data_IF_064487701067
#
_entry.id   IF_064487701067
#
_cell.length_a   1.000
_cell.length_b   1.000
_cell.length_c   1.000
_cell.angle_alpha   90.00
_cell.angle_beta   90.00
_cell.angle_gamma   90.00
#
_symmetry.space_group_name_H-M   'P 1'
#
loop_
_entity.id
_entity.type
_entity.pdbx_description
1 polymer ?
#
# COMPACT_ATOMS: atom_id res chain seq x y z
N UNK A 1 -2.23 20.30 14.78
CA UNK A 1 -1.31 19.11 15.16
C UNK A 1 -1.07 18.80 14.05
N UNK A 2 0.47 18.66 14.04
CA UNK A 2 1.05 17.78 12.93
C UNK A 2 0.66 16.24 12.90
N UNK A 3 0.06 16.02 12.00
CA UNK A 3 -0.01 14.20 12.24
C UNK A 3 1.17 13.72 11.99
N UNK A 4 1.96 13.37 13.04
CA UNK A 4 3.15 12.54 12.58
C UNK A 4 2.67 11.10 12.30
N UNK A 5 3.11 10.69 11.33
CA UNK A 5 2.59 9.32 10.54
C UNK A 5 4.01 8.67 11.42
N UNK A 6 3.45 8.13 12.03
CA UNK A 6 4.36 6.64 12.94
C UNK A 6 4.40 5.42 11.50
N UNK A 7 5.40 5.40 10.71
CA UNK A 7 5.38 4.25 10.24
C UNK A 7 6.68 3.22 10.87
N UNK A 8 6.69 2.14 11.31
CA UNK A 8 7.38 0.50 11.61
C UNK A 8 7.60 0.38 10.09
N UNK A 9 9.10 0.47 10.57
CA UNK A 9 9.99 -0.60 9.37
C UNK A 9 9.88 -2.25 9.26
N UNK A 10 9.98 -2.97 9.06
CA UNK A 10 9.69 -4.37 9.07
C UNK A 10 10.09 -5.20 7.61
N UNK A 11 11.50 -4.82 6.96
CA UNK A 11 11.42 -5.12 5.64
C UNK A 11 11.70 -6.12 5.43
N UNK A 12 11.15 -7.02 4.38
CA UNK A 12 11.89 -8.45 3.98
C UNK A 12 13.43 -8.30 3.29
N UNK A 13 13.73 -9.02 3.35
CA UNK A 13 15.29 -9.94 2.19
C UNK A 13 15.24 -9.38 1.06
N UNK A 14 16.55 -8.51 0.63
CA UNK A 14 16.41 -8.22 -0.70
C UNK A 14 16.83 -9.50 -1.24
N UNK A 15 17.03 -9.35 -2.58
CA UNK A 15 17.50 -10.44 -3.82
C UNK A 15 16.63 -11.44 -3.75
N UNK A 16 15.32 -11.26 -3.38
CA UNK A 16 14.54 -12.23 -3.98
C UNK A 16 13.38 -12.30 -4.51
N UNK A 17 12.24 -13.23 -5.06
CA UNK A 17 11.78 -12.43 -5.95
C UNK A 17 10.60 -11.91 -5.51
N UNK A 18 10.01 -11.95 -3.90
CA UNK A 18 9.54 -11.15 -3.86
C UNK A 18 10.24 -9.30 -3.24
N UNK A 19 11.24 -9.44 -3.14
CA UNK A 19 12.23 -8.04 -3.17
C UNK A 19 13.31 -8.21 -4.23
N UNK A 20 13.24 -8.21 -5.02
CA UNK A 20 14.36 -8.02 -6.61
C UNK A 20 15.81 -6.91 -5.70
N UNK A 21 15.37 -5.90 -5.16
CA UNK A 21 16.37 -4.93 -5.14
C UNK A 21 16.35 -3.89 -6.03
N UNK A 22 15.35 -3.93 -7.09
CA UNK A 22 15.70 -2.92 -8.26
C UNK A 22 15.12 -1.71 -7.75
N UNK A 23 15.59 -0.52 -8.19
CA UNK A 23 15.24 0.75 -7.90
C UNK A 23 14.66 1.11 -8.72
N UNK A 24 13.61 1.85 -8.73
CA UNK A 24 12.89 2.60 -9.89
C UNK A 24 11.95 3.81 -9.69
N UNK A 25 12.25 4.89 -10.47
CA UNK A 25 11.43 6.05 -10.33
C UNK A 25 9.95 6.15 -9.96
N UNK A 26 9.21 6.09 -8.89
CA UNK A 26 7.83 6.14 -8.48
C UNK A 26 7.27 7.01 -8.98
N UNK A 27 5.95 6.72 -9.92
CA UNK A 27 5.24 7.32 -10.22
C UNK A 27 3.56 7.49 -9.73
N UNK A 28 3.27 6.49 -8.97
CA UNK A 28 1.92 6.12 -8.65
C UNK A 28 1.84 5.93 -6.59
N UNK A 29 1.02 5.82 -6.31
CA UNK A 29 0.25 5.05 -5.02
C UNK A 29 -0.67 4.37 -5.43
N UNK A 30 -0.47 3.01 -5.47
CA UNK A 30 -1.45 2.17 -5.66
C UNK A 30 -2.06 1.36 -4.31
N UNK A 31 -3.69 1.69 -3.82
CA UNK A 31 -4.37 1.33 -3.45
C UNK A 31 -4.65 -0.20 -4.08
N UNK A 32 -5.11 -0.92 -2.55
CA UNK A 32 -5.32 -2.01 -2.17
C UNK A 32 -6.15 -2.39 -0.60
N UNK A 33 -6.93 -3.47 -0.96
CA UNK A 33 -7.43 -4.15 -0.28
C UNK A 33 -6.20 -5.66 0.24
N UNK A 34 -6.26 -5.78 1.50
CA UNK A 34 -5.89 -7.48 1.91
C UNK A 34 -6.76 -8.66 1.88
N UNK A 35 -8.07 -8.17 1.40
CA UNK A 35 -8.96 -9.30 0.93
C UNK A 35 -9.19 -10.69 1.83
N UNK A 36 -8.06 -9.86 2.66
CA UNK A 36 -8.30 -11.11 4.00
C UNK A 36 -9.31 -10.96 5.37
N UNK A 37 -10.19 -11.35 5.68
CA UNK A 37 -10.98 -11.23 6.68
C UNK A 37 -10.88 -12.43 7.55
N UNK A 38 -10.01 -12.98 8.01
CA UNK A 38 -9.70 -13.69 9.05
C UNK A 38 -9.33 -12.45 10.49
N UNK A 39 -10.07 -12.54 11.72
CA UNK A 39 -10.24 -11.97 12.58
C UNK A 39 -8.62 -11.22 12.69
N UNK A 40 -7.20 -12.41 12.79
CA UNK A 40 -6.25 -12.27 13.61
C UNK A 40 -5.42 -11.26 11.46
N UNK A 41 -5.63 -10.91 10.82
CA UNK A 41 -5.36 -10.58 9.49
C UNK A 41 -4.73 -9.51 9.54
N UNK A 42 -3.90 -8.38 10.63
CA UNK A 42 -3.80 -7.34 10.80
C UNK A 42 -2.62 -7.29 10.18
N UNK A 43 -2.12 -6.03 10.26
CA UNK A 43 -0.49 -5.88 9.41
C UNK A 43 0.51 -6.14 9.89
N UNK A 44 0.57 -7.15 11.22
CA UNK A 44 1.70 -7.38 11.66
C UNK A 44 2.07 -9.03 11.35
N UNK A 45 0.48 -9.46 11.16
CA UNK A 45 0.57 -10.85 10.60
C UNK A 45 0.60 -10.95 9.01
N UNK A 46 -0.07 -9.71 8.34
CA UNK A 46 0.92 -9.84 7.01
C UNK A 46 1.96 -9.30 6.62
N UNK A 47 3.19 -8.84 7.93
CA UNK A 47 4.04 -8.31 8.00
C UNK A 47 5.06 -9.76 7.64
N UNK A 48 4.33 -10.82 8.80
CA UNK A 48 4.97 -12.45 8.92
C UNK A 48 4.73 -12.98 7.70
N UNK A 49 3.18 -12.93 6.80
CA UNK A 49 3.35 -13.48 5.65
C UNK A 49 4.26 -13.23 4.69
N UNK A 50 4.98 -11.99 4.17
CA UNK A 50 5.06 -11.66 2.94
C UNK A 50 6.89 -11.65 3.67
N UNK A 51 7.42 -11.92 4.73
CA UNK A 51 8.92 -11.93 5.44
C UNK A 51 8.66 -13.89 4.57
N UNK A 52 7.90 -14.16 5.30
CA UNK A 52 7.86 -16.15 4.44
C UNK A 52 7.95 -15.81 2.83
N UNK A 53 7.31 -15.37 2.38
CA UNK A 53 7.25 -15.21 0.99
C UNK A 53 8.30 -15.20 0.59
N UNK A 54 9.47 -13.63 1.15
CA UNK A 54 10.89 -13.54 0.46
C UNK A 54 11.70 -14.58 0.85
N UNK A 55 11.42 -15.43 2.37
CA UNK A 55 12.46 -16.15 2.78
C UNK A 55 12.00 -17.56 1.62
N UNK A 56 11.01 -18.24 1.59
CA UNK A 56 10.68 -19.29 0.40
C UNK A 56 10.96 -19.11 -0.79
N UNK A 57 11.12 -17.70 -1.41
CA UNK A 57 11.83 -17.06 -2.77
C UNK A 57 11.21 -18.19 -4.16
N UNK A 58 9.40 -18.21 -3.78
CA UNK A 58 9.26 -19.20 -4.63
C UNK A 58 8.02 -18.21 -5.58
N UNK A 59 7.55 -17.05 -5.21
CA UNK A 59 6.53 -16.28 -5.72
C UNK A 59 7.34 -14.66 -5.93
N UNK A 60 6.83 -14.08 -7.32
CA UNK A 60 6.62 -12.53 -7.49
C UNK A 60 5.47 -12.28 -6.49
N UNK A 61 5.17 -12.01 -5.43
CA UNK A 61 4.56 -11.32 -5.07
C UNK A 61 4.79 -10.35 -3.62
N UNK A 62 4.65 -9.29 -3.88
CA UNK A 62 5.00 -8.32 -2.11
C UNK A 62 4.28 -6.86 -2.58
N UNK A 63 4.15 -5.77 -1.66
CA UNK A 63 3.91 -4.70 -1.21
C UNK A 63 4.59 -4.25 -0.69
N UNK A 64 4.60 -2.55 -0.56
CA UNK A 64 5.49 -1.62 0.15
C UNK A 64 4.70 -1.70 1.67
N UNK A 65 3.86 -1.35 2.06
CA UNK A 65 2.84 -0.83 3.19
C UNK A 65 1.93 -2.13 3.46
N UNK A 66 1.86 -2.31 4.34
CA UNK A 66 0.40 -2.63 5.05
C UNK A 66 -0.24 -1.79 6.14
N UNK A 67 -1.35 -1.42 6.30
CA UNK A 67 -2.36 -0.59 6.92
C UNK A 67 -3.32 -1.10 7.96
N UNK A 68 -2.98 -0.98 8.88
CA UNK A 68 -4.38 -1.38 9.45
C UNK A 68 -5.35 -0.14 10.79
N UNK A 69 -5.68 -0.44 11.88
CA UNK A 69 -6.99 0.50 12.66
C UNK A 69 -5.33 1.08 13.76
N UNK A 70 -4.75 0.17 13.98
CA UNK A 70 -3.37 0.47 14.99
C UNK A 70 -2.30 0.80 14.09
N UNK A 71 -1.20 0.28 13.27
CA UNK A 71 -0.21 0.74 12.81
C UNK A 71 -0.16 0.62 11.15
N UNK A 72 1.12 1.11 10.89
CA UNK A 72 1.66 1.22 9.37
C UNK A 72 3.13 0.63 9.71
N UNK A 73 2.79 -0.58 8.60
CA UNK A 73 4.34 -1.33 8.67
C UNK A 73 5.16 -1.24 7.00
N UNK A 74 6.04 -0.70 6.90
CA UNK A 74 6.95 -1.00 5.65
C UNK A 74 7.84 -2.24 5.56
N UNK A 75 7.40 -2.97 4.75
CA UNK A 75 8.48 -4.33 4.40
C UNK A 75 9.10 -4.00 3.24
N UNK A 76 9.10 -3.12 1.94
CA UNK A 76 9.94 -2.23 1.41
C UNK A 76 10.25 -0.81 1.12
N UNK A 77 11.58 -0.76 0.49
CA UNK A 77 11.80 0.68 0.62
C UNK A 77 11.23 1.32 -0.62
N UNK A 78 10.51 2.87 -0.79
CA UNK A 78 9.64 3.49 -1.45
C UNK A 78 10.27 3.43 -2.71
N UNK A 79 11.40 3.37 -2.93
CA UNK A 79 12.39 3.38 -4.55
C UNK A 79 12.37 2.23 -5.19
N UNK A 80 12.27 1.07 -4.40
CA UNK A 80 12.22 -0.27 -4.94
C UNK A 80 11.08 -0.82 -5.74
N UNK A 81 11.16 -1.80 -6.28
CA UNK A 81 10.05 -2.12 -7.22
C UNK A 81 9.38 -2.87 -6.30
N UNK A 82 7.81 -3.63 -6.41
CA UNK A 82 7.48 -4.57 -5.57
C UNK A 82 6.01 -5.26 -6.70
N UNK A 83 5.75 -6.39 -6.12
CA UNK A 83 4.43 -6.94 -7.07
C UNK A 83 3.55 -7.16 -6.66
N UNK A 84 2.87 -5.81 -6.78
CA UNK A 84 1.73 -6.48 -6.58
C UNK A 84 0.24 -5.74 -7.40
N UNK A 85 0.86 -5.15 -8.36
CA UNK A 85 -0.32 -4.53 -9.31
C UNK A 85 -0.46 -5.67 -10.61
N UNK A 86 -0.41 -6.32 -10.60
CA UNK A 86 -1.03 -7.88 -11.45
C UNK A 86 -0.54 -7.08 -12.46
N UNK A 87 0.24 -6.35 -13.26
CA UNK A 87 0.47 -5.68 -14.70
C UNK A 87 2.38 -6.23 -15.36
N UNK A 88 2.92 -7.43 -14.42
CA UNK A 88 4.46 -7.67 -15.16
C UNK A 88 5.70 -6.53 -14.52
N UNK A 89 6.18 -6.71 -15.48
CA UNK A 89 7.49 -5.44 -15.49
C UNK A 89 7.24 -4.18 -16.53
N UNK A 90 5.72 -3.83 -16.76
CA UNK A 90 5.48 -2.51 -17.40
C UNK A 90 6.21 -1.48 -17.08
N UNK A 91 7.11 -0.90 -17.80
CA UNK A 91 7.84 0.21 -17.01
C UNK A 91 6.97 1.70 -16.30
N UNK A 92 6.03 2.31 -16.71
CA UNK A 92 5.00 3.04 -15.87
C UNK A 92 4.22 2.20 -16.07
N UNK A 93 3.85 1.16 -15.05
CA UNK A 93 3.26 0.30 -14.37
C UNK A 93 3.05 0.61 -12.82
N UNK A 94 2.37 -0.07 -11.85
CA UNK A 94 2.11 -0.18 -10.65
C UNK A 94 3.10 -0.82 -9.98
N UNK A 95 3.25 -2.12 -10.79
CA UNK A 95 4.74 -2.80 -10.02
C UNK A 95 5.79 -2.40 -10.12
N UNK A 96 6.36 -1.71 -11.16
CA UNK A 96 7.47 -0.83 -11.63
C UNK A 96 7.32 0.61 -10.57
N UNK A 97 6.45 1.24 -10.73
CA UNK A 97 6.36 2.56 -10.27
C UNK A 97 5.34 2.80 -9.77
N UNK A 98 4.90 1.97 -9.18
CA UNK A 98 3.96 2.01 -7.90
C UNK A 98 4.31 1.93 -6.84
N UNK A 99 3.97 2.68 -5.51
CA UNK A 99 3.92 2.19 -4.31
C UNK A 99 3.04 1.72 -3.99
N UNK A 100 2.83 0.50 -3.58
CA UNK A 100 1.65 -0.06 -3.18
C UNK A 100 1.59 -0.42 -1.95
N UNK A 101 0.07 -0.20 -1.33
CA UNK A 101 -0.05 0.29 -0.11
C UNK A 101 -1.40 -0.79 -0.12
N UNK A 102 -1.60 -1.94 0.94
CA UNK A 102 -2.20 -2.97 1.10
C UNK A 102 -3.20 -2.50 2.61
N UNK A 103 -4.34 -2.06 2.75
CA UNK A 103 -5.45 -1.63 3.74
C UNK A 103 -5.93 -3.41 4.01
N UNK A 104 -6.09 -3.35 5.51
CA UNK A 104 -6.53 -4.29 6.28
C UNK A 104 -7.96 -4.58 6.46
N UNK A 105 -8.82 -5.49 5.82
CA UNK A 105 -10.06 -5.61 5.93
C UNK A 105 -11.08 -6.77 6.93
N UNK A 106 -9.38 -7.19 8.04
CA UNK A 106 -9.96 -8.49 8.68
C UNK A 106 -11.33 -7.66 9.89
N UNK A 107 -11.95 -8.92 10.30
CA UNK A 107 -13.31 -8.53 11.13
C UNK A 107 -12.81 -8.02 12.41
N UNK A 108 -11.79 -8.22 13.25
CA UNK A 108 -11.08 -7.77 14.62
C UNK A 108 -10.72 -6.00 14.32
N UNK A 109 -10.68 -5.82 12.88
CA UNK A 109 -10.35 -4.38 12.99
C UNK A 109 -11.43 -3.61 12.54
N UNK A 110 -11.17 -2.02 12.57
CA UNK A 110 -12.01 -0.92 12.75
C UNK A 110 -11.38 -0.47 11.18
N UNK A 111 -12.03 -0.66 9.84
CA UNK A 111 -12.13 -0.29 8.65
C UNK A 111 -12.12 1.34 8.31
N UNK A 112 -12.69 1.57 9.42
CA UNK A 112 -12.78 3.43 8.87
C UNK A 112 -11.76 4.10 9.46
N UNK A 113 -11.26 3.08 10.67
CA UNK A 113 -9.79 3.85 10.98
C UNK A 113 -8.74 3.58 10.33
N UNK A 114 -8.54 2.14 9.71
CA UNK A 114 -7.66 1.65 8.83
C UNK A 114 -7.72 2.47 7.86
N UNK A 115 -8.43 3.09 6.73
CA UNK A 115 -8.90 3.87 5.77
C UNK A 115 -8.29 5.77 5.87
N UNK A 116 -8.48 5.52 7.30
CA UNK A 116 -8.21 7.49 7.86
C UNK A 116 -6.34 7.23 7.82
N UNK A 117 -6.12 6.10 8.72
CA UNK A 117 -4.66 5.84 8.39
C UNK A 117 -3.71 5.56 7.42
N UNK A 118 -4.63 5.19 5.80
CA UNK A 118 -4.24 4.78 5.00
C UNK A 118 -4.48 6.17 4.16
N UNK A 119 -5.54 7.22 4.45
CA UNK A 119 -5.06 8.55 3.57
C UNK A 119 -3.89 9.28 4.42
N UNK A 120 -3.75 9.24 5.68
CA UNK A 120 -2.34 9.82 5.78
C UNK A 120 -1.39 9.35 5.53
N UNK A 121 -1.08 7.98 5.59
CA UNK A 121 -0.06 7.74 4.75
C UNK A 121 0.15 7.96 3.47
N UNK A 122 -0.74 8.15 2.37
CA UNK A 122 -1.05 8.69 1.36
C UNK A 122 -0.55 10.06 1.41
N UNK A 123 -0.87 10.79 1.97
CA UNK A 123 -0.62 12.09 1.78
C UNK A 123 0.73 12.58 2.22
N UNK A 124 1.76 11.64 3.54
CA UNK A 124 3.04 11.58 3.60
C UNK A 124 3.54 11.25 2.53
N UNK A 125 3.40 10.23 1.49
CA UNK A 125 3.84 9.79 0.95
C UNK A 125 3.65 10.51 -0.66
N UNK A 126 2.88 11.52 -0.69
CA UNK A 126 2.29 12.14 -2.03
C UNK A 126 3.41 13.83 -1.76
N UNK A 127 4.18 13.95 -0.50
CA UNK A 127 4.48 14.98 0.12
C UNK A 127 6.19 14.63 -0.50
N UNK A 128 6.13 13.14 0.48
CA UNK A 128 8.03 12.96 0.40
C UNK A 128 7.87 12.45 -0.90
N UNK A 129 7.75 12.11 -2.20
CA UNK A 129 7.56 11.99 -3.66
C UNK A 129 7.57 12.67 -4.40
N UNK A 130 6.56 14.28 -4.31
CA UNK A 130 6.31 15.48 -4.98
C UNK A 130 4.98 14.75 -5.87
N UNK A 131 4.19 13.78 -5.75
CA UNK A 131 3.06 12.86 -6.20
C UNK A 131 1.87 14.13 -6.15
N UNK A 132 1.18 14.44 -6.95
CA UNK A 132 -0.07 15.02 -6.87
C UNK A 132 -1.28 13.75 -6.77
N UNK A 133 -2.34 14.40 -6.40
CA UNK A 133 -3.96 13.58 -5.84
C UNK A 133 -4.36 12.37 -7.41
N UNK A 134 -3.81 13.20 -8.82
CA UNK A 134 -3.82 12.34 -9.62
C UNK A 134 -3.04 11.36 -10.12
N UNK A 135 -1.97 11.15 -9.22
CA UNK A 135 -1.27 10.06 -9.33
C UNK A 135 -1.51 8.66 -8.44
N UNK A 136 -2.90 8.83 -7.28
CA UNK A 136 -3.02 7.82 -6.66
C UNK A 136 -4.21 6.92 -8.12
N UNK A 137 -4.03 5.52 -7.41
CA UNK A 137 -4.62 4.93 -8.47
C UNK A 137 -4.95 3.47 -7.22
N UNK A 138 -6.13 3.02 -8.36
CA UNK A 138 -6.88 1.93 -7.44
C UNK A 138 -5.89 0.37 -8.12
N UNK A 139 -6.11 -0.29 -7.59
CA UNK A 139 -5.29 -1.78 -8.21
C UNK A 139 -6.07 -1.90 -9.63
N UNK A 140 -7.04 -1.73 -9.30
CA UNK A 140 -8.04 -2.10 -10.72
C UNK A 140 -7.51 -1.54 -11.93
N UNK A 141 -6.95 -0.09 -11.75
CA UNK A 141 -6.30 0.72 -13.32
C UNK A 141 -5.17 -0.18 -14.03
N UNK A 142 -4.58 -1.21 -13.03
CA UNK A 142 -3.56 -1.98 -13.77
C UNK A 142 -3.95 -2.80 -14.24
N UNK A 143 -4.70 -3.63 -13.94
CA UNK A 143 -4.87 -5.04 -14.14
C UNK A 143 -6.52 -5.61 -14.22
N UNK A 144 -7.42 -4.52 -14.01
CA UNK A 144 -8.89 -4.99 -13.81
C UNK A 144 -9.47 -5.81 -13.16
N UNK A 145 -8.47 -5.92 -11.87
CA UNK A 145 -8.90 -6.87 -10.58
C UNK A 145 -9.38 -5.46 -9.63
N UNK A 146 -11.08 -6.14 -8.93
CA UNK A 146 -11.79 -5.57 -8.40
C UNK A 146 -10.95 -5.30 -6.92
N UNK A 147 -10.19 -4.44 -6.90
CA UNK A 147 -9.62 -4.34 -5.42
C UNK A 147 -8.88 -2.64 -5.53
N UNK A 148 -9.36 -1.68 -4.54
CA UNK A 148 -9.87 -2.06 -3.41
C UNK A 148 -11.30 -2.74 -3.47
N UNK A 149 -11.41 -3.57 -2.73
CA UNK A 149 -13.00 -4.54 -3.00
C UNK A 149 -14.01 -3.65 -1.96
N UNK A 150 -13.55 -3.23 -0.63
CA UNK A 150 -14.96 -2.54 -0.11
C UNK A 150 -14.80 -0.97 -0.45
N UNK A 151 -14.05 -0.28 -1.06
CA UNK A 151 -13.85 0.93 -1.15
C UNK A 151 -14.76 0.97 -2.72
N UNK A 152 -14.19 0.17 -3.40
CA UNK A 152 -14.98 0.20 -5.01
C UNK A 152 -16.74 -0.47 -4.70
N UNK A 153 -16.71 -1.50 -3.81
CA UNK A 153 -18.26 -1.56 -3.45
C UNK A 153 -19.25 -0.68 -3.21
N UNK A 154 -18.67 -0.05 -2.44
CA UNK A 154 -19.88 1.07 -1.45
C UNK A 154 -19.09 2.62 -1.84
N UNK A 155 -18.49 2.47 -3.61
CA UNK A 155 -18.59 4.01 -4.16
C UNK A 155 -17.65 5.08 -3.29
N UNK A 156 -16.91 4.54 -2.38
CA UNK A 156 -16.37 5.27 -1.56
C UNK A 156 -14.60 5.70 -1.97
N UNK A 157 -14.47 5.65 -3.27
CA UNK A 157 -13.20 6.29 -3.54
C UNK A 157 -12.77 7.72 -3.84
N UNK A 158 -13.68 8.60 -4.37
CA UNK A 158 -13.60 9.79 -4.32
C UNK A 158 -13.35 10.59 -2.59
N UNK A 159 -14.50 10.05 -1.71
CA UNK A 159 -14.17 10.22 -0.28
C UNK A 159 -12.99 10.09 0.22
N UNK A 160 -12.48 9.23 -0.65
CA UNK A 160 -11.05 8.17 -0.03
C UNK A 160 -9.90 9.41 -0.22
N UNK A 161 -10.36 10.00 -1.33
CA UNK A 161 -9.03 10.85 -2.39
C UNK A 161 -9.31 12.41 -1.52
N UNK A 162 -10.50 12.44 -1.15
CA UNK A 162 -11.06 13.68 -0.38
C UNK A 162 -9.69 13.59 1.02
N UNK A 163 -9.86 12.92 1.52
CA UNK A 163 -9.68 12.28 2.52
C UNK A 163 -7.95 12.61 2.62
N UNK A 164 -7.14 11.78 1.73
CA UNK A 164 -6.02 12.15 1.44
C UNK A 164 -5.67 13.45 0.87
N UNK A 165 -6.69 14.19 0.44
CA UNK A 165 -5.96 15.44 0.00
C UNK A 165 -6.12 16.78 1.09
N UNK A 166 -7.13 16.50 2.06
CA UNK A 166 -7.41 16.91 3.44
C UNK A 166 -6.65 17.24 4.11
N UNK A 167 -6.08 15.38 4.66
CA UNK A 167 -4.67 15.27 5.36
C UNK A 167 -2.94 15.79 4.66
N UNK A 168 -3.25 16.02 3.27
CA UNK A 168 -2.04 16.68 2.58
C UNK A 168 -1.57 18.07 2.58
N UNK A 169 -2.82 18.60 2.88
CA UNK A 169 -2.98 20.20 2.52
C UNK A 169 -2.81 21.05 4.67
N UNK A 170 -2.41 19.93 5.29
CA UNK A 170 -1.96 19.64 6.77
C UNK A 170 -0.79 19.67 7.14
N UNK A 171 0.30 18.51 6.24
CA UNK A 171 1.34 18.51 6.07
C UNK A 171 1.97 19.77 5.71
N UNK A 172 2.82 20.97 6.60
CA UNK A 172 3.63 21.86 6.56
C UNK A 172 4.78 21.45 5.71
#
# INVERSE_FOLDING_TARGET
>A
MQSNVVILEDLIRAGTKARPGEVHAKRWIVIHETGNVNPTAGAANHAKYIKRLAEQNKQYLSWHYTVDDHQIIRHIPDCEIAWHAGDGRKADGGNMSGIGIEICVNKNSNFRVAVTTASKLVAFLMKKHGLGIDRIRQHHFFSGKNCPFTIRKYDFWDRFLEMCNEEFKQIK
#
